data_IF_751425484733
#
_entry.id   IF_751425484733
#
_cell.length_a   1.000
_cell.length_b   1.000
_cell.length_c   1.000
_cell.angle_alpha   90.00
_cell.angle_beta   90.00
_cell.angle_gamma   90.00
#
_symmetry.space_group_name_H-M   'P 1'
#
loop_
_entity.id
_entity.type
_entity.pdbx_description
1 polymer ?
#
# COMPACT_ATOMS: atom_id res chain seq x y z
N UNK A 1 32.74 2.61 13.94
CA UNK A 1 31.89 3.88 13.46
C UNK A 1 30.39 3.68 12.87
N UNK A 2 29.20 3.85 13.64
CA UNK A 2 27.85 3.61 13.81
C UNK A 2 27.30 4.25 12.40
N UNK A 3 26.86 4.23 11.36
CA UNK A 3 26.30 5.11 10.22
C UNK A 3 25.00 5.66 10.85
N UNK A 4 24.92 6.55 11.35
CA UNK A 4 23.27 7.46 11.67
C UNK A 4 22.87 7.11 10.30
N UNK A 5 21.95 5.97 10.02
CA UNK A 5 20.50 6.19 9.28
C UNK A 5 19.47 7.74 9.55
N UNK A 6 19.42 8.04 8.88
CA UNK A 6 18.60 8.98 9.20
C UNK A 6 17.30 8.70 8.41
N UNK A 7 16.36 8.48 8.86
CA UNK A 7 15.00 7.83 8.44
C UNK A 7 14.51 9.02 7.67
N UNK A 8 14.03 8.89 6.45
CA UNK A 8 13.50 10.31 5.69
C UNK A 8 12.07 9.99 5.55
N UNK A 9 11.38 10.52 6.58
CA UNK A 9 10.19 10.71 6.59
C UNK A 9 9.43 11.64 5.65
N UNK A 10 8.58 11.18 4.36
CA UNK A 10 7.48 11.77 3.74
C UNK A 10 6.25 12.36 4.26
N UNK A 11 6.11 12.98 5.02
CA UNK A 11 5.14 13.48 5.44
C UNK A 11 3.91 13.88 4.69
N UNK A 12 2.72 13.36 4.68
CA UNK A 12 1.82 13.51 3.87
C UNK A 12 0.81 14.36 5.07
N UNK A 13 0.00 15.48 4.37
CA UNK A 13 -0.20 16.73 5.20
C UNK A 13 -1.58 16.05 5.77
N UNK A 14 -2.21 16.38 7.46
CA UNK A 14 -3.03 15.88 8.08
C UNK A 14 -4.35 15.54 7.47
N UNK A 15 -4.75 14.52 7.78
CA UNK A 15 -6.00 14.39 7.44
C UNK A 15 -6.89 13.32 8.80
N UNK A 16 -7.79 13.70 9.39
CA UNK A 16 -8.32 12.86 10.38
C UNK A 16 -9.51 11.45 10.06
N UNK A 17 -8.98 10.92 10.88
CA UNK A 17 -9.32 8.95 10.42
C UNK A 17 -10.80 9.15 11.44
N UNK A 18 -11.68 8.77 10.61
CA UNK A 18 -13.12 8.44 11.52
C UNK A 18 -12.99 7.35 12.18
N UNK A 19 -13.70 7.43 13.51
CA UNK A 19 -13.15 6.88 14.91
C UNK A 19 -13.87 5.46 14.57
N UNK A 20 -14.60 5.19 13.61
CA UNK A 20 -15.00 3.82 13.53
C UNK A 20 -14.20 2.95 13.07
N UNK A 21 -13.97 3.43 12.06
CA UNK A 21 -12.65 2.77 11.48
C UNK A 21 -11.59 2.38 11.85
N UNK A 22 -10.87 3.55 12.30
CA UNK A 22 -10.26 3.53 13.92
C UNK A 22 -10.20 2.23 14.75
N UNK A 23 -11.37 1.53 15.60
CA UNK A 23 -11.55 0.89 15.80
C UNK A 23 -11.21 -0.78 15.42
N UNK A 24 -12.40 -0.79 14.00
CA UNK A 24 -11.85 -1.89 13.15
C UNK A 24 -10.42 -2.22 12.80
N UNK A 25 -9.45 -1.17 12.28
CA UNK A 25 -8.33 -0.90 12.16
C UNK A 25 -7.55 -1.70 13.97
N UNK A 26 -8.25 -1.03 14.61
CA UNK A 26 -7.50 -1.49 15.98
C UNK A 26 -7.54 -3.16 16.00
N UNK A 27 -7.84 -3.88 16.33
CA UNK A 27 -8.87 -5.23 16.26
C UNK A 27 -7.76 -6.01 15.08
N UNK A 28 -7.87 -5.40 14.01
CA UNK A 28 -6.96 -6.36 13.12
C UNK A 28 -5.56 -6.01 13.31
N UNK A 29 -4.95 -5.22 13.81
CA UNK A 29 -3.31 -4.76 14.11
C UNK A 29 -3.15 -5.92 15.29
N UNK A 30 -3.85 -5.74 16.23
CA UNK A 30 -3.93 -6.92 17.25
C UNK A 30 -3.48 -8.40 17.17
N UNK A 31 -3.60 -8.62 15.96
CA UNK A 31 -3.68 -9.89 15.45
C UNK A 31 -2.36 -10.28 14.61
N UNK A 32 -1.94 -9.15 14.22
CA UNK A 32 -0.76 -9.16 13.19
C UNK A 32 0.75 -9.94 14.23
N UNK A 33 1.01 -11.07 13.34
CA UNK A 33 2.38 -11.71 13.37
C UNK A 33 3.42 -10.97 14.29
N UNK A 34 3.98 -11.18 15.18
CA UNK A 34 5.22 -10.68 15.54
C UNK A 34 6.13 -10.57 14.69
N UNK A 35 6.03 -11.48 13.87
CA UNK A 35 7.45 -11.98 12.63
C UNK A 35 6.84 -10.61 11.44
N UNK A 36 5.74 -9.98 11.15
CA UNK A 36 5.58 -9.19 10.68
C UNK A 36 5.85 -7.64 11.03
N UNK A 37 5.75 -7.80 12.56
CA UNK A 37 6.02 -6.01 12.78
C UNK A 37 7.61 -6.38 12.88
N UNK A 38 8.84 -7.58 12.70
CA UNK A 38 9.72 -7.74 12.54
C UNK A 38 10.62 -7.42 11.63
N UNK A 39 9.51 -7.79 10.47
CA UNK A 39 10.41 -7.78 9.08
C UNK A 39 9.99 -5.86 8.84
N UNK A 40 9.17 -5.03 8.80
CA UNK A 40 8.44 -3.66 8.83
C UNK A 40 9.57 -2.79 9.58
N UNK A 41 10.20 -3.22 10.76
CA UNK A 41 10.83 -2.80 11.35
C UNK A 41 12.11 -2.62 11.13
N UNK A 42 12.65 -3.51 10.07
CA UNK A 42 14.17 -4.05 9.81
C UNK A 42 14.07 -2.94 8.27
N UNK A 43 13.11 -2.04 7.37
CA UNK A 43 13.40 -1.04 6.41
C UNK A 43 13.80 0.50 6.97
N UNK A 44 14.94 1.02 6.40
CA UNK A 44 15.17 1.81 6.98
C UNK A 44 14.15 3.33 6.18
N UNK A 45 13.63 3.05 5.61
CA UNK A 45 12.45 3.71 4.87
C UNK A 45 11.48 3.39 4.36
N UNK A 46 9.96 3.33 4.99
CA UNK A 46 8.78 3.55 4.43
C UNK A 46 7.60 4.57 4.00
N UNK A 47 6.79 4.37 3.42
CA UNK A 47 6.15 5.64 2.53
C UNK A 47 4.76 5.12 2.25
N UNK A 48 3.60 6.15 2.42
CA UNK A 48 2.10 5.57 2.34
C UNK A 48 2.62 5.94 0.22
N UNK A 49 1.27 4.58 -0.12
CA UNK A 49 1.66 4.61 -1.43
C UNK A 49 0.63 5.61 -2.38
N UNK A 50 -0.19 6.60 -2.02
CA UNK A 50 -0.24 7.77 -2.28
C UNK A 50 -0.20 8.81 -1.35
N UNK A 51 -0.32 10.06 -1.71
CA UNK A 51 -0.10 11.32 -0.67
C UNK A 51 -0.80 11.22 0.46
N UNK A 52 -2.96 10.96 -0.31
CA UNK A 52 -3.43 10.76 0.96
C UNK A 52 -3.87 9.07 0.78
N UNK A 53 -4.26 9.04 1.96
CA UNK A 53 -5.00 7.78 2.27
C UNK A 53 -6.41 8.26 2.46
N UNK A 54 -7.56 7.75 1.62
CA UNK A 54 -8.86 7.46 2.11
C UNK A 54 -9.04 6.23 1.35
N UNK A 55 -9.95 5.34 1.95
CA UNK A 55 -10.54 4.11 1.83
C UNK A 55 -11.81 4.08 1.34
N UNK A 56 -12.04 3.86 0.06
CA UNK A 56 -12.97 3.23 -0.74
C UNK A 56 -14.33 2.23 -1.22
N UNK A 57 -13.24 1.24 -0.81
CA UNK A 57 -13.65 -0.23 -0.66
C UNK A 57 -12.58 -1.08 0.09
N UNK A 58 -12.75 -1.41 1.29
CA UNK A 58 -11.85 -2.48 1.90
C UNK A 58 -12.22 -3.75 1.19
N UNK A 59 -10.65 -4.65 1.90
CA UNK A 59 -10.30 -5.94 1.63
C UNK A 59 -11.58 -6.97 2.45
N UNK A 60 -11.85 -8.23 1.59
CA UNK A 60 -13.05 -8.60 2.04
C UNK A 60 -14.20 -9.05 1.48
N UNK A 61 -15.42 -9.47 1.96
CA UNK A 61 -16.49 -9.75 1.29
C UNK A 61 -17.17 -8.41 1.18
N UNK A 62 -17.79 -8.01 0.13
CA UNK A 62 -18.41 -6.73 -0.36
C UNK A 62 -19.31 -7.04 -1.69
N UNK A 63 -20.41 -5.95 -1.41
CA UNK A 63 -21.12 -5.69 -2.73
C UNK A 63 -20.16 -5.22 -3.62
N UNK A 64 -20.07 -6.40 -4.77
CA UNK A 64 -19.77 -5.34 -6.26
C UNK A 64 -19.99 -4.45 -6.72
N UNK A 65 -19.38 -3.57 -7.07
CA UNK A 65 -20.01 -2.18 -7.91
C UNK A 65 -20.55 -2.54 -9.13
N UNK A 66 -20.05 -3.51 -9.79
CA UNK A 66 -20.62 -3.41 -10.80
C UNK A 66 -21.28 -4.54 -11.38
N UNK A 67 -21.54 -5.84 -10.51
CA UNK A 67 -22.46 -6.87 -10.46
C UNK A 67 -23.78 -7.05 -9.97
N UNK A 68 -23.27 -5.94 -8.56
CA UNK A 68 -24.19 -5.44 -7.19
C UNK A 68 -24.16 -7.36 -6.60
N UNK A 69 -23.57 -8.49 -6.89
CA UNK A 69 -23.34 -9.22 -5.46
C UNK A 69 -22.54 -9.22 -4.73
N UNK A 70 -22.76 -10.34 -3.83
CA UNK A 70 -21.77 -10.79 -2.94
C UNK A 70 -20.62 -11.24 -3.38
N UNK A 71 -19.05 -10.46 -3.04
CA UNK A 71 -17.71 -10.95 -4.03
C UNK A 71 -16.85 -10.43 -3.12
N UNK A 72 -16.19 -11.77 -3.10
CA UNK A 72 -14.76 -11.46 -2.29
C UNK A 72 -13.61 -10.03 -3.24
N UNK A 73 -13.29 -9.31 -2.42
CA UNK A 73 -12.45 -8.28 -2.61
C UNK A 73 -10.95 -8.71 -1.94
N UNK A 74 -10.14 -8.38 -3.34
CA UNK A 74 -8.81 -9.48 -2.40
C UNK A 74 -7.69 -7.75 -2.24
N UNK A 75 -8.08 -7.20 -1.99
CA UNK A 75 -7.46 -6.10 -1.94
C UNK A 75 -7.86 -4.66 -1.53
N UNK A 76 -7.70 -3.22 -1.59
CA UNK A 76 -7.72 -2.50 -1.00
C UNK A 76 -7.92 -1.24 -1.88
N UNK A 77 -9.29 -0.66 -2.42
CA UNK A 77 -9.45 0.56 -3.22
C UNK A 77 -8.89 1.55 -2.17
N UNK A 78 -8.22 2.78 -2.28
CA UNK A 78 -7.92 3.76 -2.31
C UNK A 78 -8.17 5.40 -3.28
N UNK A 79 -8.99 6.10 -2.58
CA UNK A 79 -8.95 7.05 -3.37
C UNK A 79 -8.17 7.67 -3.99
N UNK A 80 -7.94 7.90 -5.72
CA UNK A 80 -7.10 8.58 -6.37
C UNK A 80 -7.77 8.92 -7.89
N UNK A 81 -6.80 10.75 -8.10
CA UNK A 81 -7.35 10.64 -9.83
C UNK A 81 -6.25 10.85 -10.13
N UNK A 82 -5.38 10.32 -11.22
CA UNK A 82 -4.23 10.90 -12.15
C UNK A 82 -3.25 11.54 -11.02
N UNK A 83 -2.98 10.52 -10.21
CA UNK A 83 -2.06 11.08 -9.24
C UNK A 83 -0.61 10.16 -8.84
N UNK A 84 0.43 10.21 -8.81
CA UNK A 84 1.36 8.90 -8.50
C UNK A 84 1.04 8.30 -7.66
N UNK A 85 1.84 7.00 -7.57
CA UNK A 85 1.61 5.80 -6.77
C UNK A 85 3.06 5.86 -6.65
N UNK A 86 3.25 5.34 -5.21
CA UNK A 86 4.61 5.45 -4.79
C UNK A 86 4.83 4.12 -3.91
N UNK A 87 6.34 3.57 -4.29
CA UNK A 87 6.57 2.27 -3.76
C UNK A 87 6.72 2.42 -2.05
N UNK A 88 5.96 1.44 -1.81
CA UNK A 88 5.87 1.64 -0.33
C UNK A 88 6.94 1.57 0.57
N UNK A 89 7.87 0.38 0.11
CA UNK A 89 9.47 -0.04 0.78
C UNK A 89 10.22 0.05 -0.44
N UNK A 90 11.55 -0.35 -0.40
CA UNK A 90 12.78 -0.85 -0.49
C UNK A 90 12.31 -2.08 -1.47
N UNK A 91 12.71 -2.74 -2.86
CA UNK A 91 12.31 -3.25 -3.62
C UNK A 91 13.14 -3.57 -4.77
N UNK A 92 11.97 -4.53 -5.58
CA UNK A 92 12.46 -4.92 -6.74
C UNK A 92 11.33 -4.93 -7.70
N UNK A 93 10.90 -4.27 -8.91
CA UNK A 93 9.83 -4.87 -9.54
C UNK A 93 9.92 -5.98 -9.96
N UNK A 94 9.04 -6.80 -9.64
CA UNK A 94 8.73 -8.31 -9.84
C UNK A 94 8.41 -8.37 -11.11
N UNK A 95 6.84 -7.88 -11.66
CA UNK A 95 6.13 -8.17 -12.71
C UNK A 95 5.17 -6.41 -13.28
N UNK A 96 5.59 -5.89 -14.74
CA UNK A 96 4.93 -4.95 -15.48
C UNK A 96 3.91 -5.56 -16.48
N UNK A 97 2.54 -5.37 -16.26
CA UNK A 97 1.92 -5.72 -16.97
C UNK A 97 0.40 -4.96 -17.53
N UNK A 98 -0.21 -5.84 -18.23
CA UNK A 98 -1.57 -5.23 -18.23
C UNK A 98 -2.37 -6.74 -18.02
N UNK A 99 -3.85 -7.45 -17.17
CA UNK A 99 -4.88 -7.95 -17.38
C UNK A 99 -5.96 -7.34 -17.30
N UNK A 100 -7.04 -7.89 -17.51
CA UNK A 100 -8.25 -7.49 -18.33
C UNK A 100 -9.14 -6.71 -16.72
N UNK A 101 -8.41 -7.93 -15.20
CA UNK A 101 -8.77 -6.93 -13.99
C UNK A 101 -8.35 -6.28 -13.50
N UNK A 102 -7.06 -6.37 -13.56
CA UNK A 102 -6.25 -5.56 -12.93
C UNK A 102 -5.69 -3.95 -13.59
N UNK A 103 -6.04 -4.25 -14.86
CA UNK A 103 -5.75 -3.09 -15.95
C UNK A 103 -4.15 -2.89 -15.91
N UNK A 104 -3.10 -1.83 -16.50
CA UNK A 104 -2.09 -1.93 -16.16
C UNK A 104 -1.94 -2.05 -14.34
N UNK A 105 -0.75 -2.58 -14.41
CA UNK A 105 -0.59 -2.66 -13.09
C UNK A 105 1.28 -3.19 -13.06
N UNK A 106 1.93 -2.76 -11.59
CA UNK A 106 3.27 -3.08 -10.99
C UNK A 106 3.18 -3.99 -9.91
N UNK A 107 4.30 -5.18 -9.78
CA UNK A 107 4.39 -5.67 -8.47
C UNK A 107 5.39 -5.32 -8.04
N UNK A 108 5.79 -4.84 -6.96
CA UNK A 108 6.90 -4.84 -6.47
C UNK A 108 6.95 -5.76 -4.84
N UNK A 109 8.22 -6.55 -5.17
CA UNK A 109 9.17 -7.77 -4.46
C UNK A 109 9.76 -7.06 -2.96
N UNK A 110 9.24 -7.29 -2.05
CA UNK A 110 10.08 -6.61 -0.78
C UNK A 110 10.24 -7.94 -0.15
N UNK A 111 11.75 -8.47 -0.18
CA UNK A 111 11.48 -9.72 0.93
C UNK A 111 10.36 -10.61 0.84
N UNK A 112 9.53 -11.23 1.13
CA UNK A 112 8.71 -12.35 1.08
C UNK A 112 7.51 -11.79 0.83
N UNK A 113 7.38 -10.30 0.52
CA UNK A 113 6.13 -9.79 0.58
C UNK A 113 5.89 -9.18 -0.74
N UNK A 114 4.78 -9.44 -1.43
CA UNK A 114 4.51 -8.63 -2.82
C UNK A 114 3.75 -7.37 -3.00
N UNK A 115 3.83 -6.71 -3.43
CA UNK A 115 2.81 -5.42 -3.18
C UNK A 115 2.33 -4.97 -4.61
N UNK A 116 1.28 -4.92 -5.17
CA UNK A 116 0.58 -4.60 -6.79
C UNK A 116 -0.64 -3.36 -6.63
N UNK A 117 0.23 -3.05 -7.70
CA UNK A 117 -0.50 -1.42 -7.88
C UNK A 117 -1.44 -1.35 -8.81
N UNK A 118 -2.82 -1.24 -8.77
CA UNK A 118 -3.47 -1.85 -9.85
C UNK A 118 -4.20 -0.60 -10.40
N UNK A 119 -5.23 -0.55 -11.63
CA UNK A 119 -5.57 0.32 -12.06
C UNK A 119 -4.99 1.29 -13.45
N UNK A 120 -3.78 1.35 -12.90
CA UNK A 120 -2.45 2.73 -13.51
C UNK A 120 -3.23 2.65 -14.44
N UNK A 121 -2.88 4.21 -14.74
CA UNK A 121 -3.42 5.00 -16.20
C UNK A 121 -1.84 4.90 -16.81
N UNK A 122 -0.47 4.74 -16.34
CA UNK A 122 1.09 4.55 -16.89
C UNK A 122 1.88 3.73 -15.79
N UNK A 123 2.49 2.77 -16.32
CA UNK A 123 3.05 2.66 -15.36
C UNK A 123 4.82 3.29 -15.82
N UNK A 124 5.69 3.63 -15.06
CA UNK A 124 6.72 4.15 -14.98
C UNK A 124 8.08 3.38 -14.94
N UNK A 125 8.26 2.55 -13.96
CA UNK A 125 9.22 1.73 -13.72
C UNK A 125 9.09 0.16 -14.84
N UNK A 126 10.05 -0.23 -15.15
CA UNK A 126 10.47 -2.03 -15.69
C UNK A 126 10.92 -2.75 -14.48
N UNK A 127 10.59 -3.79 -15.20
CA UNK A 127 10.63 -5.25 -14.64
C UNK A 127 12.35 -5.13 -14.36
N UNK A 128 12.60 -5.95 -13.08
CA UNK A 128 13.87 -5.84 -12.53
C UNK A 128 14.66 -5.09 -11.67
N UNK A 129 14.01 -3.57 -11.96
CA UNK A 129 14.25 -2.49 -11.52
C UNK A 129 14.63 -2.40 -10.09
N UNK A 130 15.30 -1.97 -9.55
CA UNK A 130 15.06 -1.68 -8.11
C UNK A 130 14.29 -0.50 -7.39
N UNK A 131 13.72 -0.74 -6.88
CA UNK A 131 12.73 0.85 -5.76
C UNK A 131 13.15 1.36 -4.73
N UNK A 132 13.11 2.30 -4.47
CA UNK A 132 13.49 2.61 -3.12
C UNK A 132 12.12 3.41 -2.63
N UNK A 133 12.23 3.11 -1.39
CA UNK A 133 10.35 3.89 -0.85
C UNK A 133 10.42 5.09 -0.96
N UNK A 134 8.73 5.49 -1.65
CA UNK A 134 8.91 6.61 -2.08
C UNK A 134 9.11 7.16 -3.55
N UNK A 135 9.60 5.93 -4.61
CA UNK A 135 9.88 6.16 -5.78
C UNK A 135 8.55 5.87 -6.26
N UNK A 136 8.27 6.86 -7.65
CA UNK A 136 6.91 6.69 -8.40
C UNK A 136 7.07 5.19 -9.32
N UNK A 137 6.62 5.07 -9.21
CA UNK A 137 6.11 3.28 -9.56
C UNK A 137 5.15 3.28 -11.03
N UNK A 138 4.12 4.53 -11.25
CA UNK A 138 2.91 4.60 -12.08
C UNK A 138 2.38 5.88 -11.92
N UNK A 139 0.89 6.16 -12.13
CA UNK A 139 0.11 7.16 -12.18
C UNK A 139 -1.03 5.95 -12.28
N UNK A 140 -2.00 6.51 -10.75
CA UNK A 140 -3.01 6.10 -10.73
C UNK A 140 -4.28 6.29 -11.86
N UNK A 141 -5.53 5.83 -12.47
CA UNK A 141 -5.95 5.74 -13.59
C UNK A 141 -7.18 4.88 -13.21
N UNK A 142 -7.94 4.30 -14.28
CA UNK A 142 -9.35 3.98 -14.60
C UNK A 142 -9.05 2.21 -15.93
N UNK A 143 -8.13 1.69 -15.82
CA UNK A 143 -7.84 0.66 -16.53
C UNK A 143 -8.30 -0.76 -15.98
N UNK A 144 -8.79 -1.60 -17.27
CA UNK A 144 -8.95 -2.76 -16.33
C UNK A 144 -10.27 -2.77 -15.72
N UNK A 145 -10.75 -3.41 -15.22
CA UNK A 145 -12.01 -3.85 -14.78
C UNK A 145 -12.45 -3.04 -13.27
N UNK A 146 -12.47 -1.72 -13.56
CA UNK A 146 -12.78 -0.69 -12.66
C UNK A 146 -14.04 0.63 -13.38
N UNK A 147 -14.65 0.95 -11.93
CA UNK A 147 -15.80 1.47 -12.03
C UNK A 147 -15.14 2.94 -12.35
N UNK A 148 -14.13 3.68 -11.94
CA UNK A 148 -13.62 4.87 -11.37
C UNK A 148 -11.91 4.95 -11.43
N UNK A 149 -11.40 6.39 -11.33
CA UNK A 149 -10.34 6.46 -11.13
C UNK A 149 -10.18 6.24 -9.25
N UNK A 150 -9.04 5.23 -9.10
CA UNK A 150 -8.35 5.01 -8.01
C UNK A 150 -7.26 4.26 -7.75
N UNK A 151 -6.69 3.61 -6.76
CA UNK A 151 -5.67 2.68 -6.63
C UNK A 151 -6.46 1.06 -6.32
N UNK A 152 -5.97 0.32 -6.70
CA UNK A 152 -6.38 -1.11 -6.13
C UNK A 152 -4.71 -2.05 -5.89
N UNK A 153 -4.91 -1.54 -4.51
CA UNK A 153 -3.08 -2.17 -3.72
C UNK A 153 -4.03 -3.72 -3.67
N UNK A 154 -3.02 -4.83 -3.50
CA UNK A 154 -2.67 -5.62 -3.02
C UNK A 154 -1.75 -6.71 -2.40
N UNK A 155 -1.86 -7.06 -1.46
CA UNK A 155 -0.63 -7.55 -0.62
C UNK A 155 -0.58 -8.75 -0.66
N UNK A 156 0.53 -9.80 -1.00
CA UNK A 156 0.67 -11.18 -0.41
C UNK A 156 2.25 -11.62 0.09
N UNK A 157 1.88 -12.53 1.34
CA UNK A 157 2.95 -12.93 2.20
C UNK A 157 3.29 -13.89 1.34
N UNK A 158 4.33 -15.05 1.41
CA UNK A 158 4.48 -16.20 0.79
C UNK A 158 3.29 -16.54 -0.42
N UNK A 159 3.17 -15.88 -0.63
CA UNK A 159 1.55 -16.07 -1.97
C UNK A 159 0.55 -16.13 -1.53
N UNK A 160 0.05 -15.87 0.22
CA UNK A 160 -1.19 -15.99 0.48
C UNK A 160 -1.53 -13.96 0.69
N UNK A 161 -3.07 -14.03 -0.08
CA UNK A 161 -3.11 -12.68 0.26
C UNK A 161 -3.36 -12.33 1.30
N UNK A 162 -3.11 -11.23 1.90
CA UNK A 162 -3.68 -10.65 3.08
C UNK A 162 -4.17 -9.07 3.14
N UNK A 163 -4.88 -8.61 4.01
CA UNK A 163 -5.19 -7.49 4.04
C UNK A 163 -4.03 -6.39 4.36
N UNK A 164 -4.16 -5.44 2.87
CA UNK A 164 -3.54 -4.11 2.63
C UNK A 164 -3.36 -3.28 3.52
N UNK A 165 -4.53 -3.39 4.64
CA UNK A 165 -4.89 -2.14 5.66
C UNK A 165 -3.99 -2.30 6.81
N UNK A 166 -3.26 -3.67 7.01
CA UNK A 166 -2.27 -3.89 7.96
C UNK A 166 -0.70 -3.51 7.58
N UNK A 167 -0.70 -3.01 6.40
CA UNK A 167 0.70 -2.24 5.71
C UNK A 167 0.67 -0.95 6.04
N UNK A 168 -0.54 -0.21 5.91
CA UNK A 168 -0.77 1.29 6.37
C UNK A 168 -0.75 1.68 7.43
N UNK A 169 -1.28 0.56 8.65
CA UNK A 169 -1.33 0.97 9.91
C UNK A 169 -0.05 0.78 10.40
N UNK A 170 0.90 -0.15 9.87
CA UNK A 170 1.94 -0.46 10.05
C UNK A 170 3.18 1.02 10.02
N UNK A 171 2.92 1.62 8.57
CA UNK A 171 3.36 2.69 8.43
C UNK A 171 2.73 3.63 9.38
N UNK A 172 1.86 4.15 9.70
CA UNK A 172 1.38 5.21 10.42
C UNK A 172 1.61 4.61 12.19
N UNK A 173 2.02 3.60 12.48
CA UNK A 173 2.79 3.33 13.97
C UNK A 173 4.04 3.78 13.62
N UNK A 174 4.74 3.35 12.72
CA UNK A 174 6.23 3.88 12.38
C UNK A 174 6.34 5.56 12.46
N UNK A 175 5.33 5.95 11.83
CA UNK A 175 5.65 7.91 12.04
C UNK A 175 4.93 8.07 13.44
N UNK A 176 4.38 7.62 14.28
CA UNK A 176 4.30 8.03 15.48
C UNK A 176 5.10 8.21 16.14
N UNK A 177 6.04 6.63 16.44
CA UNK A 177 6.73 6.52 17.11
C UNK A 177 7.86 7.72 16.83
N UNK A 178 8.45 7.57 15.55
CA UNK A 178 9.50 8.73 15.40
C UNK A 178 9.12 10.22 15.67
N UNK A 179 7.89 10.44 15.37
CA UNK A 179 7.38 11.87 16.12
C UNK A 179 7.51 12.15 17.43
N UNK A 180 7.64 10.68 18.27
CA UNK A 180 7.25 10.86 19.70
C UNK A 180 9.18 10.73 20.01
N UNK A 181 10.00 10.06 19.28
CA UNK A 181 11.29 10.27 19.42
C UNK A 181 12.18 11.35 19.47
N UNK A 182 11.63 12.57 18.49
CA UNK A 182 12.00 13.55 18.12
C UNK A 182 11.82 15.00 19.14
N UNK A 183 10.94 14.86 19.85
CA UNK A 183 10.18 15.70 21.22
C UNK A 183 10.96 15.38 22.27
N UNK A 184 12.17 14.70 22.23
CA UNK A 184 12.71 14.33 24.06
C UNK A 184 14.63 15.26 23.33
#
# INVERSE_FOLDING_TARGET
MAKRFVLRIILPANQPVDSIQANLLQQETDSVDSKQKKWISGYPSITYPLKSIKVTSPYGYRRDPITGKQSWHNGLDLRAKNEPAYAMMDGIVEKVGYDNRSGNYVTLKHGNYHVSYCHLSSVIVGKGERVFSGTIVGVTGNTGRSTGCHLHLTCKKDGESFNPTILLNLIEKSFALSASSMSK
#
